data_IF_625022983885
#
_entry.id   IF_625022983885
#
_cell.length_a   1.000
_cell.length_b   1.000
_cell.length_c   1.000
_cell.angle_alpha   90.00
_cell.angle_beta   90.00
_cell.angle_gamma   90.00
#
_symmetry.space_group_name_H-M   'P 1'
#
loop_
_entity.id
_entity.type
_entity.pdbx_description
1 polymer ?
#
# COMPACT_ATOMS: atom_id res chain seq x y z
N UNK A 1 15.35 -7.31 -4.54
CA UNK A 1 14.30 -8.60 -4.04
C UNK A 1 13.04 -7.95 -4.11
N UNK A 2 12.27 -9.05 -5.11
CA UNK A 2 10.91 -9.31 -5.32
C UNK A 2 9.77 -9.80 -4.58
N UNK A 3 8.89 -8.46 -3.72
CA UNK A 3 7.88 -8.96 -2.69
C UNK A 3 6.97 -9.16 -3.41
N UNK A 4 6.06 -10.16 -2.90
CA UNK A 4 4.40 -10.58 -3.20
C UNK A 4 3.56 -10.53 -2.08
N UNK A 5 2.12 -9.98 -2.81
CA UNK A 5 1.36 -9.73 -2.07
C UNK A 5 -0.03 -10.40 -2.41
N UNK A 6 -1.14 -10.50 -1.70
CA UNK A 6 -2.20 -10.73 -1.86
C UNK A 6 -2.94 -10.27 -0.91
N UNK A 7 -4.36 -10.07 -1.38
CA UNK A 7 -5.84 -10.23 -0.75
C UNK A 7 -5.81 -11.66 -0.25
N UNK A 8 -6.86 -11.63 0.94
CA UNK A 8 -7.06 -13.22 1.36
C UNK A 8 -7.43 -13.71 0.25
N UNK A 9 -8.27 -13.65 -0.66
CA UNK A 9 -9.08 -14.53 -2.04
C UNK A 9 -8.31 -14.58 -3.94
N UNK A 10 -7.16 -13.66 -3.12
CA UNK A 10 -6.18 -13.78 -4.27
C UNK A 10 -6.68 -12.97 -5.88
N UNK A 11 -8.21 -11.77 -5.49
CA UNK A 11 -8.73 -11.14 -6.43
C UNK A 11 -7.29 -9.78 -6.93
N UNK A 12 -6.83 -9.17 -5.37
CA UNK A 12 -6.15 -7.99 -5.61
C UNK A 12 -4.33 -8.58 -5.05
N UNK A 13 -3.55 -8.42 -6.58
CA UNK A 13 -2.59 -8.85 -6.18
C UNK A 13 -1.36 -8.01 -6.41
N UNK A 14 -0.22 -8.17 -5.60
CA UNK A 14 1.07 -7.28 -6.57
C UNK A 14 2.65 -7.60 -6.19
N UNK A 15 3.08 -7.23 -6.94
CA UNK A 15 4.85 -7.42 -7.13
C UNK A 15 5.25 -6.00 -6.61
N UNK A 16 6.25 -6.14 -5.48
CA UNK A 16 7.26 -4.87 -5.08
C UNK A 16 8.80 -5.22 -5.52
N UNK A 17 9.15 -4.24 -6.22
CA UNK A 17 10.80 -4.50 -6.57
C UNK A 17 10.92 -3.33 -5.27
N UNK A 18 12.37 -4.36 -4.45
CA UNK A 18 12.80 -3.29 -3.54
C UNK A 18 14.16 -4.06 -3.54
N UNK A 19 15.05 -2.86 -4.38
CA UNK A 19 16.47 -2.57 -4.97
C UNK A 19 17.37 -1.91 -4.00
N UNK A 20 18.45 -2.18 -3.43
CA UNK A 20 18.94 -3.60 -3.11
C UNK A 20 18.07 -4.30 -1.95
N UNK A 21 18.06 -5.37 -2.04
CA UNK A 21 17.56 -5.94 -1.27
C UNK A 21 17.78 -5.67 0.56
N UNK A 22 16.39 -5.68 1.47
CA UNK A 22 16.79 -5.15 2.44
C UNK A 22 17.08 -6.09 3.32
N UNK A 23 17.93 -5.47 4.56
CA UNK A 23 18.34 -6.42 5.72
C UNK A 23 16.98 -5.83 6.85
N UNK A 24 15.88 -4.86 6.82
CA UNK A 24 15.00 -4.99 7.06
C UNK A 24 14.02 -4.18 6.61
N UNK A 25 11.93 -4.47 6.85
CA UNK A 25 11.46 -3.67 5.93
C UNK A 25 10.46 -2.68 7.16
N UNK A 26 10.52 -1.29 6.73
CA UNK A 26 9.92 -0.63 8.00
C UNK A 26 8.38 -0.67 7.56
N UNK A 27 7.70 -1.25 8.52
CA UNK A 27 6.30 -1.20 8.87
C UNK A 27 6.07 -0.65 9.88
N UNK A 28 5.17 0.60 9.31
CA UNK A 28 4.53 1.84 9.69
C UNK A 28 3.10 1.54 10.06
N UNK A 29 2.77 1.05 11.62
CA UNK A 29 1.79 0.84 12.13
C UNK A 29 0.64 2.40 12.27
N UNK A 30 0.14 3.06 11.46
CA UNK A 30 -0.58 3.94 11.20
C UNK A 30 -1.95 4.48 12.36
N UNK A 31 -2.08 5.15 13.61
CA UNK A 31 -2.54 5.68 14.17
C UNK A 31 -4.10 6.24 14.08
N UNK A 32 -4.26 6.21 12.89
CA UNK A 32 -5.35 6.98 12.07
C UNK A 32 -6.99 6.07 12.35
N UNK A 33 -7.65 6.47 12.86
CA UNK A 33 -8.95 5.67 13.24
C UNK A 33 -9.50 4.65 12.02
N UNK A 34 -9.28 4.55 10.69
CA UNK A 34 -9.62 3.62 9.93
C UNK A 34 -8.13 2.52 10.03
N UNK A 35 -7.18 2.56 10.16
CA UNK A 35 -5.89 1.80 10.11
C UNK A 35 -5.89 1.23 11.57
N UNK A 36 -6.50 1.63 12.43
CA UNK A 36 -6.22 1.21 13.75
C UNK A 36 -7.54 0.20 13.77
N UNK A 37 -8.23 0.81 13.03
CA UNK A 37 -9.83 -0.17 12.60
C UNK A 37 -9.76 -1.88 12.15
N UNK A 38 -8.73 -1.56 10.75
CA UNK A 38 -8.46 -2.95 10.23
C UNK A 38 -7.43 -3.35 9.69
N UNK A 39 -6.32 -2.64 10.86
CA UNK A 39 -4.95 -3.14 11.73
C UNK A 39 -4.29 -2.85 9.93
N UNK A 40 -4.20 -1.52 9.47
CA UNK A 40 -3.16 -1.22 8.40
C UNK A 40 -1.63 -1.08 9.12
N UNK A 41 -1.02 -2.22 8.46
CA UNK A 41 0.42 -1.40 8.41
C UNK A 41 1.04 -1.33 7.38
N UNK A 42 1.94 -0.41 6.85
CA UNK A 42 2.79 0.03 5.42
C UNK A 42 3.61 0.35 5.60
N UNK A 43 4.01 -0.12 4.44
CA UNK A 43 5.88 -0.20 3.69
C UNK A 43 5.31 0.57 2.19
N UNK A 44 6.40 1.60 2.23
CA UNK A 44 7.33 1.75 0.89
C UNK A 44 8.33 1.67 0.39
N UNK A 45 9.12 1.99 -0.26
CA UNK A 45 10.45 2.37 -0.57
C UNK A 45 10.07 3.53 -1.90
N UNK A 46 10.89 4.34 -2.07
CA UNK A 46 10.75 5.74 -2.98
C UNK A 46 11.69 5.48 -4.48
N UNK A 47 12.89 4.55 -4.24
CA UNK A 47 13.21 3.69 -5.18
C UNK A 47 12.52 2.24 -5.89
N UNK A 48 11.55 2.00 -5.42
CA UNK A 48 10.86 0.86 -5.69
C UNK A 48 10.04 0.79 -6.92
N UNK A 49 9.37 -0.56 -6.97
CA UNK A 49 8.15 -0.30 -7.90
C UNK A 49 7.27 -1.30 -7.81
N UNK A 50 6.05 -1.18 -8.42
CA UNK A 50 5.08 -2.15 -7.93
C UNK A 50 4.21 -2.43 -8.86
N UNK A 51 3.57 -3.67 -9.26
CA UNK A 51 2.71 -3.85 -10.09
C UNK A 51 1.98 -4.34 -9.18
N UNK A 52 0.42 -3.79 -9.56
CA UNK A 52 -0.69 -4.38 -8.74
C UNK A 52 -2.00 -5.21 -10.18
N UNK A 53 -2.44 -6.20 -9.62
CA UNK A 53 -3.07 -6.66 -10.51
C UNK A 53 -4.51 -7.28 -10.27
N UNK A 54 -5.67 -6.65 -10.39
CA UNK A 54 -6.71 -7.00 -10.06
C UNK A 54 -7.28 -8.03 -11.01
N UNK A 55 -7.96 -9.12 -10.75
CA UNK A 55 -8.73 -10.19 -11.86
C UNK A 55 -9.93 -9.41 -12.13
N UNK A 56 -11.02 -9.30 -11.26
CA UNK A 56 -12.03 -8.94 -11.19
C UNK A 56 -12.72 -7.48 -10.20
N UNK A 57 -12.48 -6.52 -11.78
CA UNK A 57 -12.54 -5.39 -10.85
C UNK A 57 -13.31 -4.71 -10.19
N UNK A 58 -14.77 -5.35 -10.64
CA UNK A 58 -16.53 -5.23 -10.20
C UNK A 58 -16.13 -5.49 -8.57
N UNK A 59 -15.34 -6.47 -8.24
CA UNK A 59 -14.82 -6.89 -6.95
C UNK A 59 -14.20 -6.11 -5.85
N UNK A 60 -13.45 -4.87 -6.64
CA UNK A 60 -12.72 -4.04 -5.93
C UNK A 60 -13.15 -2.50 -5.40
N UNK A 61 -13.30 -2.24 -3.93
CA UNK A 61 -14.10 -1.52 -4.31
C UNK A 61 -12.53 -0.28 -3.68
N UNK A 62 -13.40 1.24 -3.59
CA UNK A 62 -12.35 2.24 -3.12
C UNK A 62 -12.92 3.00 -1.82
N UNK A 63 -12.20 3.27 -0.97
CA UNK A 63 -12.67 3.71 0.07
C UNK A 63 -11.67 5.13 0.04
N UNK A 64 -11.94 6.71 0.37
CA UNK A 64 -11.46 7.73 0.65
C UNK A 64 -11.96 8.72 1.73
N UNK A 65 -11.57 8.84 3.03
CA UNK A 65 -11.72 10.29 4.13
C UNK A 65 -10.73 11.07 4.31
N UNK A 66 -11.19 11.78 5.48
CA UNK A 66 -10.32 13.12 5.47
C UNK A 66 -10.00 14.05 4.54
N UNK A 67 -9.10 13.90 4.40
CA UNK A 67 -8.28 15.20 2.94
C UNK A 67 -8.98 14.51 1.20
N UNK A 68 -9.58 13.31 1.57
CA UNK A 68 -9.42 12.31 0.50
C UNK A 68 -8.34 12.19 -0.95
N UNK A 69 -7.72 12.61 -0.31
CA UNK A 69 -6.41 12.83 -0.95
C UNK A 69 -5.35 10.77 -1.36
N UNK A 70 -5.80 10.27 -0.17
CA UNK A 70 -5.78 9.12 -0.45
C UNK A 70 -6.86 7.77 -0.99
N UNK A 71 -6.48 6.81 -1.17
CA UNK A 71 -7.98 6.01 -1.87
C UNK A 71 -6.83 4.79 -1.39
N UNK A 72 -7.49 3.77 -0.03
CA UNK A 72 -7.80 2.34 0.15
C UNK A 72 -8.52 1.44 -0.94
N UNK A 73 -7.50 0.58 -1.59
CA UNK A 73 -8.07 -0.49 -2.58
C UNK A 73 -8.63 -1.81 -1.96
N UNK A 74 -9.77 -2.18 -1.43
CA UNK A 74 -10.53 -3.11 -0.66
C UNK A 74 -11.29 -3.94 -1.38
N UNK A 75 -10.24 -4.81 -1.35
CA UNK A 75 -10.83 -6.24 -1.81
C UNK A 75 -12.75 -6.58 -0.91
N UNK A 76 -13.80 -6.49 -2.33
CA UNK A 76 -14.88 -6.46 -1.88
C UNK A 76 -15.23 -7.97 -1.53
N UNK A 77 -14.57 -8.98 -1.66
CA UNK A 77 -15.12 -10.51 -1.36
C UNK A 77 -14.58 -10.80 0.09
N UNK A 78 -12.98 -10.45 -0.02
CA UNK A 78 -12.86 -10.85 1.51
C UNK A 78 -12.21 -9.68 2.58
N UNK A 79 -12.83 -8.51 1.80
CA UNK A 79 -12.36 -7.48 3.10
C UNK A 79 -10.76 -6.97 2.96
N UNK A 80 -9.75 -7.75 2.46
CA UNK A 80 -8.48 -7.24 3.05
C UNK A 80 -8.23 -6.15 2.43
N UNK A 81 -7.53 -4.69 2.65
CA UNK A 81 -6.73 -3.67 2.24
C UNK A 81 -5.45 -3.84 1.60
N UNK A 82 -5.03 -4.58 0.44
CA UNK A 82 -3.47 -4.59 0.21
C UNK A 82 -2.89 -3.37 0.01
N UNK A 83 -3.31 -2.36 -0.75
CA UNK A 83 -2.74 -1.07 -1.07
C UNK A 83 -4.09 0.07 -0.83
N UNK A 84 -2.74 1.23 -0.88
CA UNK A 84 -3.25 2.37 -0.56
C UNK A 84 -2.82 3.66 -1.92
N UNK A 85 -3.26 4.30 -2.37
CA UNK A 85 -2.54 4.75 -3.43
C UNK A 85 -2.93 6.77 -3.68
N UNK A 86 -2.28 7.16 -3.46
CA UNK A 86 -2.44 9.05 -3.58
C UNK A 86 -2.00 9.22 -5.36
N UNK A 87 -2.76 10.27 -5.70
CA UNK A 87 -2.28 10.34 -7.19
C UNK A 87 -1.95 12.42 -6.72
N UNK A 88 -1.02 12.34 -6.96
CA UNK A 88 -0.06 13.59 -7.01
C UNK A 88 0.78 14.17 -8.27
N UNK A 89 -0.15 15.33 -8.61
CA UNK A 89 0.82 15.98 -10.05
C UNK A 89 0.69 15.07 -10.76
N UNK A 90 -0.03 14.09 -11.07
CA UNK A 90 -0.51 13.43 -12.35
C UNK A 90 0.18 12.08 -12.28
N UNK A 91 0.80 11.49 -10.98
CA UNK A 91 1.63 10.68 -10.96
C UNK A 91 0.90 10.08 -9.30
N UNK A 92 0.86 8.59 -10.00
CA UNK A 92 0.75 7.77 -8.43
C UNK A 92 1.68 7.44 -8.14
N UNK A 93 1.02 7.33 -6.33
CA UNK A 93 2.16 6.92 -5.31
C UNK A 93 1.23 5.86 -4.41
N UNK A 94 2.09 4.59 -4.46
CA UNK A 94 1.56 3.80 -3.30
C UNK A 94 2.28 3.40 -2.33
N UNK A 95 1.49 2.90 -1.18
CA UNK A 95 2.26 1.85 -0.45
C UNK A 95 1.29 0.94 -0.12
N UNK A 96 1.97 -0.55 0.45
CA UNK A 96 1.75 -1.83 0.55
C UNK A 96 1.34 -1.89 2.13
N UNK A 97 0.26 -2.93 1.99
CA UNK A 97 -0.03 -3.83 3.65
C UNK A 97 0.96 -4.40 3.52
N UNK A 98 1.96 -4.39 4.97
CA UNK A 98 2.93 -5.64 4.95
C UNK A 98 2.03 -7.20 5.37
N UNK A 99 1.08 -6.95 5.79
CA UNK A 99 0.40 -7.99 6.16
C UNK A 99 -0.74 -8.81 5.29
N UNK A 100 -0.33 -7.96 3.71
CA UNK A 100 -0.79 -8.81 2.39
C UNK A 100 0.99 -9.34 2.15
N UNK A 101 1.71 -9.64 2.75
CA UNK A 101 2.88 -10.14 2.05
C UNK A 101 2.95 -11.75 1.78
N UNK A 102 3.34 -12.29 0.89
CA UNK A 102 2.79 -13.60 0.42
C UNK A 102 4.63 -14.56 0.36
N UNK A 103 5.73 -13.91 0.62
CA UNK A 103 7.01 -14.08 0.85
C UNK A 103 7.75 -13.79 1.32
N UNK A 104 7.41 -12.83 2.30
CA UNK A 104 8.30 -12.36 3.52
C UNK A 104 8.35 -13.05 4.64
N UNK A 105 9.71 -13.38 5.13
CA UNK A 105 9.33 -13.76 6.55
C UNK A 105 9.12 -12.32 7.71
N UNK A 106 7.88 -12.64 8.59
CA UNK A 106 8.30 -11.66 9.70
C UNK A 106 8.80 -11.11 10.19
N UNK A 107 9.98 -12.11 10.79
CA UNK A 107 11.25 -11.34 11.29
C UNK A 107 11.94 -10.39 10.42
N UNK A 108 11.50 -9.90 9.60
CA UNK A 108 12.58 -8.76 8.54
C UNK A 108 11.46 -7.52 8.74
N UNK A 109 10.37 -7.64 9.03
CA UNK A 109 9.67 -6.32 9.29
C UNK A 109 9.77 -5.90 10.50
N UNK A 110 10.16 -4.18 10.17
CA UNK A 110 10.39 -3.62 11.70
C UNK A 110 9.02 -2.93 11.87
N UNK A 111 8.47 -3.05 12.73
CA UNK A 111 7.39 -2.12 13.18
C UNK A 111 7.58 -1.35 13.85
N UNK A 112 6.62 -0.38 13.68
CA UNK A 112 6.53 1.12 14.58
C UNK A 112 5.27 2.08 14.49
N UNK A 113 4.81 2.31 15.52
CA UNK A 113 3.49 3.24 15.50
C UNK A 113 3.93 4.65 14.46
N UNK A 114 2.95 5.09 14.05
CA UNK A 114 3.08 6.20 13.48
C UNK A 114 1.72 6.86 13.53
N UNK A 115 2.13 8.69 13.49
CA UNK A 115 0.76 9.46 13.44
C UNK A 115 0.57 10.71 12.76
N UNK A 116 0.72 10.68 11.62
CA UNK A 116 0.05 12.35 10.58
C UNK A 116 -0.92 12.98 10.79
N UNK A 117 -1.49 12.89 12.54
CA UNK A 117 -2.67 14.05 13.27
C UNK A 117 -1.76 15.19 13.42
N UNK A 118 -2.66 16.24 12.27
CA UNK A 118 -2.68 17.20 12.34
C UNK A 118 -1.49 17.87 11.26
N UNK A 119 -1.36 17.11 10.25
CA UNK A 119 -0.49 17.06 9.43
C UNK A 119 -1.42 18.15 8.22
N UNK A 120 -0.91 18.79 7.71
CA UNK A 120 -1.62 20.16 6.73
C UNK A 120 -1.52 19.19 5.39
N UNK A 121 -2.44 19.45 4.52
CA UNK A 121 -2.36 18.97 2.90
C UNK A 121 -1.08 19.25 2.15
N UNK A 122 -0.02 19.95 2.68
CA UNK A 122 0.83 20.20 1.36
C UNK A 122 1.77 19.36 2.30
N UNK A 123 2.28 19.76 3.60
CA UNK A 123 3.04 18.23 3.63
C UNK A 123 2.71 17.21 3.99
N UNK A 124 1.48 16.52 3.55
CA UNK A 124 1.17 15.37 3.66
C UNK A 124 1.30 14.74 2.05
N UNK A 125 1.05 15.86 0.82
CA UNK A 125 1.40 15.29 0.00
C UNK A 125 3.29 15.21 -0.22
N UNK A 126 3.81 16.09 0.20
CA UNK A 126 5.09 16.29 -0.07
C UNK A 126 5.52 15.30 0.95
N UNK A 127 4.71 14.96 1.63
CA UNK A 127 5.82 13.53 2.38
C UNK A 127 5.83 12.31 1.47
N UNK A 128 4.44 12.03 1.11
CA UNK A 128 4.05 10.97 0.18
C UNK A 128 5.05 11.10 -1.04
N UNK A 129 5.26 12.37 -1.87
CA UNK A 129 6.28 12.38 -2.88
C UNK A 129 7.91 11.77 -2.45
N UNK A 130 8.16 11.96 -1.33
CA UNK A 130 9.22 11.72 -0.73
C UNK A 130 9.73 10.05 -0.23
N UNK A 131 8.37 9.52 0.35
CA UNK A 131 8.40 8.33 0.85
C UNK A 131 7.67 7.06 0.09
N UNK A 132 6.78 7.30 -0.82
CA UNK A 132 6.07 6.23 -0.78
C UNK A 132 6.62 5.97 -2.58
N UNK A 133 5.69 4.64 -3.03
CA UNK A 133 6.71 3.93 -4.11
C UNK A 133 6.11 4.54 -5.63
N UNK A 134 7.20 5.17 -6.21
CA UNK A 134 6.78 6.27 -7.21
C UNK A 134 6.53 5.47 -8.41
N UNK A 135 6.92 4.10 -9.23
CA UNK A 135 6.92 3.82 -9.89
C UNK A 135 5.57 2.42 -9.74
N UNK A 136 4.36 3.15 -10.21
CA UNK A 136 3.08 1.98 -9.94
C UNK A 136 2.07 2.02 -11.11
N UNK A 137 2.10 0.65 -11.57
CA UNK A 137 1.33 0.21 -12.96
C UNK A 137 0.25 -0.52 -12.12
N UNK A 138 -0.85 -0.54 -12.88
CA UNK A 138 -2.39 -1.28 -12.69
C UNK A 138 -2.67 -2.04 -13.53
N UNK A 139 -2.77 -3.36 -13.64
CA UNK A 139 -3.52 -4.35 -14.73
C UNK A 139 -4.68 -4.84 -14.02
N UNK A 140 -5.62 -4.50 -14.61
CA UNK A 140 -6.93 -5.01 -14.39
C UNK A 140 -7.58 -5.35 -15.39
N UNK A 141 -8.77 -6.77 -14.80
CA UNK A 141 -9.19 -7.87 -15.30
C UNK A 141 -8.56 -8.84 -15.76
N UNK A 142 -6.77 -8.94 -15.05
CA UNK A 142 -5.32 -10.02 -15.54
C UNK A 142 -5.05 -10.19 -14.48
N UNK A 143 -4.34 -11.40 -14.33
CA UNK A 143 -4.23 -12.08 -13.19
C UNK A 143 -2.38 -12.14 -13.17
N UNK A 144 -1.85 -11.83 -12.34
CA UNK A 144 -0.25 -11.85 -12.01
C UNK A 144 0.61 -12.59 -13.05
#
# INVERSE_FOLDING_TARGET
MQIRGSCHCGNITFDLGWDPDPAEIPARACGCTFCTKHGGVWTSNPAGSLKVSVKEPSQRSRYAFGTETATFHICSRCGAVPIVTSDIEGRTFAVVNVNAFDNVDSSMLKKAPVSFEGEDLGSRLARRKRGWIPDVTFHEGASR
#
